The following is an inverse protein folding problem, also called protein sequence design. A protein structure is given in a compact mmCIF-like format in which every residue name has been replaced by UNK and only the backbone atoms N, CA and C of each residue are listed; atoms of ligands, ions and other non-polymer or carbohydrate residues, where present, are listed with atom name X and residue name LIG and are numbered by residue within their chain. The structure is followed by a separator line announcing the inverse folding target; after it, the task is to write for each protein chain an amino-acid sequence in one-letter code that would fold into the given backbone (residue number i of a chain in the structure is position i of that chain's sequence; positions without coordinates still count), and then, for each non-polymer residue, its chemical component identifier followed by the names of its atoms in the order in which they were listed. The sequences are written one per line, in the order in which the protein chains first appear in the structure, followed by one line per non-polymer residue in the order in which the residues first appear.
data_IF_070772894000
#
_entry.id   IF_070772894000
#
_cell.length_a   1.000
_cell.length_b   1.000
_cell.length_c   1.000
_cell.angle_alpha   90.00
_cell.angle_beta   90.00
_cell.angle_gamma   90.00
#
_symmetry.space_group_name_H-M   'P 1'
#
loop_
_entity.id
_entity.type
_entity.pdbx_description
1 polymer ?
#
# COMPACT_ATOMS: atom_id res chain seq x y z
N UNK A 1 -3.33 -37.51 26.66
CA UNK A 1 -2.26 -36.49 25.48
C UNK A 1 -3.69 -35.77 24.41
N UNK A 2 -3.88 -34.89 24.76
CA UNK A 2 -4.94 -33.78 24.10
C UNK A 2 -3.96 -33.18 22.35
N UNK A 3 -4.75 -33.75 21.76
CA UNK A 3 -4.50 -33.40 20.27
C UNK A 3 -5.41 -31.79 20.02
N UNK A 4 -4.14 -31.24 20.16
CA UNK A 4 -4.45 -29.29 19.17
C UNK A 4 -4.53 -29.13 17.68
N UNK A 5 -5.77 -29.53 17.44
CA UNK A 5 -6.79 -29.32 15.79
C UNK A 5 -5.37 -27.98 15.85
N UNK A 6 -5.00 -28.06 14.70
CA UNK A 6 -4.38 -26.92 14.09
C UNK A 6 -5.83 -25.62 13.66
N UNK A 7 -5.81 -24.33 14.18
CA UNK A 7 -6.92 -23.61 13.73
C UNK A 7 -6.98 -23.40 12.61
N UNK A 8 -8.05 -23.73 11.73
CA UNK A 8 -8.35 -23.37 10.37
C UNK A 8 -7.47 -22.10 9.87
N UNK A 9 -6.71 -21.88 9.33
CA UNK A 9 -6.32 -21.03 8.01
C UNK A 9 -7.49 -20.63 7.60
N UNK A 10 -7.73 -19.11 8.29
CA UNK A 10 -8.83 -18.50 7.28
C UNK A 10 -8.35 -18.22 6.05
N UNK A 11 -9.09 -18.13 5.01
CA UNK A 11 -8.87 -18.47 3.27
C UNK A 11 -8.65 -17.11 3.07
N UNK A 12 -7.34 -16.89 2.35
CA UNK A 12 -7.28 -15.35 2.07
C UNK A 12 -8.54 -14.25 1.58
N UNK A 13 -8.51 -13.10 1.78
CA UNK A 13 -9.54 -12.25 0.92
C UNK A 13 -9.86 -12.30 -0.62
N UNK A 14 -10.67 -12.43 -1.07
CA UNK A 14 -10.84 -12.49 -2.56
C UNK A 14 -10.16 -11.37 -2.67
N UNK A 15 -9.07 -11.37 -4.01
CA UNK A 15 -9.07 -9.72 -4.45
C UNK A 15 -9.07 -10.16 -6.05
N UNK A 16 -9.43 -8.98 -6.46
CA UNK A 16 -9.25 -8.51 -7.86
C UNK A 16 -8.65 -7.63 -7.99
N UNK A 17 -8.55 -7.16 -9.77
CA UNK A 17 -7.63 -5.95 -10.07
C UNK A 17 -8.74 -5.04 -10.11
N UNK A 18 -8.43 -3.72 -9.56
CA UNK A 18 -9.46 -2.32 -10.35
C UNK A 18 -9.38 -2.20 -11.34
N UNK A 19 -10.04 -1.41 -11.67
CA UNK A 19 -10.85 -0.81 -13.01
C UNK A 19 -10.90 0.80 -12.62
N UNK A 20 -10.86 1.04 -14.23
CA UNK A 20 -11.61 2.62 -13.44
C UNK A 20 -12.79 3.18 -12.99
N UNK A 21 -13.88 2.22 -13.52
CA UNK A 21 -15.02 2.58 -12.48
C UNK A 21 -14.69 2.43 -11.09
N UNK A 22 -13.69 2.01 -10.45
CA UNK A 22 -13.98 1.95 -8.98
C UNK A 22 -13.10 2.97 -8.07
N UNK A 23 -12.98 4.27 -9.51
CA UNK A 23 -11.77 5.33 -9.05
C UNK A 23 -12.67 6.13 -7.78
N UNK A 24 -14.15 6.40 -8.12
CA UNK A 24 -15.06 7.00 -7.05
C UNK A 24 -15.00 6.48 -5.73
N UNK A 25 -14.96 4.84 -6.11
CA UNK A 25 -14.95 4.40 -4.21
C UNK A 25 -13.44 4.01 -3.61
N UNK A 26 -12.57 4.42 -4.55
CA UNK A 26 -10.90 4.60 -3.78
C UNK A 26 -11.24 5.69 -3.55
N UNK A 27 -11.45 7.16 -3.95
CA UNK A 27 -11.69 8.27 -3.93
C UNK A 27 -12.24 8.48 -2.26
N UNK A 28 -13.44 7.87 -1.79
CA UNK A 28 -14.07 7.86 -0.41
C UNK A 28 -13.33 7.10 0.33
N UNK A 29 -12.85 5.66 -0.06
CA UNK A 29 -11.97 4.73 0.96
C UNK A 29 -10.80 5.94 1.21
N UNK A 30 -10.11 6.29 0.34
CA UNK A 30 -8.76 6.48 0.87
C UNK A 30 -8.65 7.25 2.24
N UNK A 31 -9.96 8.49 2.28
CA UNK A 31 -9.48 9.81 3.10
C UNK A 31 -10.09 8.82 4.60
N UNK A 32 -10.87 8.11 4.51
CA UNK A 32 -12.06 7.35 5.74
C UNK A 32 -10.66 6.42 5.95
N UNK A 33 -9.81 5.78 5.37
CA UNK A 33 -8.87 4.90 6.24
C UNK A 33 -7.51 5.93 6.59
N UNK A 34 -7.40 6.76 5.78
CA UNK A 34 -6.35 7.54 6.60
C UNK A 34 -6.75 8.45 7.63
N UNK A 35 -7.70 8.89 7.33
CA UNK A 35 -8.15 9.40 8.86
C UNK A 35 -8.31 8.77 10.10
N UNK A 36 -8.74 7.80 10.00
CA UNK A 36 -8.89 6.59 11.02
C UNK A 36 -7.73 5.79 11.45
N UNK A 37 -6.74 4.94 10.55
CA UNK A 37 -6.10 4.21 10.92
C UNK A 37 -4.27 4.72 11.11
N UNK A 38 -4.34 6.62 10.72
CA UNK A 38 -3.22 7.26 10.74
C UNK A 38 -3.25 7.82 11.84
N UNK A 39 -4.07 8.28 12.42
CA UNK A 39 -4.47 9.40 13.43
C UNK A 39 -3.68 8.86 14.88
N UNK A 40 -3.07 7.61 15.06
CA UNK A 40 -2.02 7.36 16.73
C UNK A 40 -1.02 7.82 16.37
N UNK A 41 -0.87 7.91 14.89
CA UNK A 41 0.79 8.17 14.84
C UNK A 41 0.79 9.65 14.07
N UNK A 42 0.11 10.37 13.53
CA UNK A 42 0.15 11.53 12.87
C UNK A 42 -0.92 12.80 13.34
N UNK A 43 -0.28 13.38 13.54
CA UNK A 43 -1.20 15.18 14.15
C UNK A 43 -2.54 15.23 12.55
N UNK A 44 -3.72 15.57 12.98
CA UNK A 44 -4.58 15.76 11.94
C UNK A 44 -4.25 16.65 11.29
N UNK A 45 -3.23 17.64 11.18
CA UNK A 45 -3.18 18.17 10.58
C UNK A 45 -1.87 18.21 9.16
N UNK A 46 -0.90 17.05 9.94
CA UNK A 46 -0.26 16.48 8.95
C UNK A 46 -0.81 15.37 7.78
N UNK A 47 -2.44 14.75 8.84
CA UNK A 47 -3.26 13.92 7.99
C UNK A 47 -4.03 14.56 6.85
N UNK A 48 -4.44 15.54 7.05
CA UNK A 48 -4.97 16.48 6.01
C UNK A 48 -3.98 17.28 4.98
N UNK A 49 -2.75 17.86 5.22
CA UNK A 49 -1.31 18.15 4.21
C UNK A 49 -1.24 16.73 3.52
N UNK A 50 -1.17 15.71 4.16
CA UNK A 50 -0.78 14.40 3.09
C UNK A 50 -1.60 14.19 2.04
N UNK A 51 -3.36 14.65 2.44
CA UNK A 51 -4.39 13.73 1.78
C UNK A 51 -4.23 14.39 0.47
N UNK A 52 -4.12 14.16 -0.86
CA UNK A 52 -3.68 14.23 -1.79
C UNK A 52 -2.23 14.09 -2.57
N UNK A 53 -1.30 14.77 -2.30
CA UNK A 53 0.25 14.90 -2.51
C UNK A 53 0.79 13.49 -2.07
N UNK A 54 0.17 12.79 -0.99
CA UNK A 54 0.97 11.93 -0.62
C UNK A 54 -0.25 10.34 -0.50
N UNK A 55 -1.40 10.54 -0.22
CA UNK A 55 -2.05 9.67 -0.08
C UNK A 55 -3.52 9.89 -0.98
N UNK A 56 -3.54 9.18 -1.81
CA UNK A 56 -4.34 9.53 -3.00
C UNK A 56 -4.84 8.28 -3.84
N UNK A 57 -5.80 7.98 -4.58
CA UNK A 57 -5.96 7.30 -5.99
C UNK A 57 -4.93 7.10 -7.04
N UNK A 58 -4.05 6.02 -6.99
CA UNK A 58 -2.77 5.97 -7.86
C UNK A 58 -3.19 5.42 -9.25
N UNK A 59 -4.09 6.02 -9.95
CA UNK A 59 -4.63 5.46 -11.75
C UNK A 59 -3.33 4.55 -12.53
N UNK A 60 -2.26 5.16 -12.28
CA UNK A 60 -0.94 4.64 -12.75
C UNK A 60 -1.20 3.23 -12.79
N UNK A 61 -1.17 2.51 -11.18
CA UNK A 61 -1.28 0.93 -10.95
C UNK A 61 -2.30 0.62 -10.99
N UNK A 62 -3.51 1.04 -11.64
CA UNK A 62 -5.15 0.97 -12.65
C UNK A 62 -4.75 0.76 -13.72
N UNK A 63 -4.31 1.68 -14.54
CA UNK A 63 -3.53 1.28 -15.65
C UNK A 63 -2.78 0.20 -16.30
N UNK A 64 -1.65 0.14 -15.41
CA UNK A 64 -0.73 -1.08 -15.46
C UNK A 64 -1.33 -2.96 -15.08
N UNK A 65 -2.79 -2.74 -14.42
CA UNK A 65 -3.39 -3.60 -13.74
C UNK A 65 -2.21 -4.38 -12.70
N UNK A 66 -1.90 -3.56 -11.72
CA UNK A 66 -0.80 -4.15 -10.37
C UNK A 66 -1.48 -3.75 -9.29
N UNK A 67 -2.98 -3.05 -9.25
CA UNK A 67 -3.68 -2.38 -8.16
C UNK A 67 -4.68 -3.58 -8.09
N UNK A 68 -5.09 -4.29 -6.70
CA UNK A 68 -5.82 -4.87 -6.51
C UNK A 68 -6.57 -4.60 -5.05
N UNK A 69 -8.16 -5.17 -5.40
CA UNK A 69 -8.86 -4.26 -4.12
C UNK A 69 -9.45 -5.67 -3.58
N UNK A 70 -9.74 -5.78 -2.26
CA UNK A 70 -11.03 -6.11 -1.24
C UNK A 70 -12.22 -5.80 -1.48
N UNK A 71 -13.50 -6.48 -1.82
CA UNK A 71 -14.69 -6.50 -1.88
C UNK A 71 -15.29 -7.17 -1.16
N UNK A 72 -16.26 -6.51 -0.41
CA UNK A 72 -17.32 -7.36 0.61
C UNK A 72 -19.11 -6.49 0.21
N UNK A 73 -19.86 -7.51 -0.57
CA UNK A 73 -20.86 -7.28 -0.94
C UNK A 73 -21.34 -5.86 -1.72
N UNK A 74 -20.00 -5.98 -2.66
CA UNK A 74 -20.08 -4.93 -3.26
C UNK A 74 -19.10 -3.51 -2.71
N UNK A 75 -18.93 -3.29 -1.55
CA UNK A 75 -18.25 -2.39 -1.26
C UNK A 75 -16.54 -2.61 -1.10
N UNK A 76 -15.94 -1.51 -1.54
CA UNK A 76 -14.25 -1.56 -1.49
C UNK A 76 -13.76 -1.70 -0.06
N UNK A 77 -13.14 -2.86 0.79
CA UNK A 77 -13.29 -2.47 1.98
C UNK A 77 -11.43 -2.49 2.10
N UNK A 78 -10.41 -3.08 1.37
CA UNK A 78 -9.48 -2.58 1.06
C UNK A 78 -8.73 -2.40 -0.18
N UNK A 79 -7.18 -1.80 -0.64
CA UNK A 79 -7.14 -1.67 -1.83
C UNK A 79 -5.58 -1.64 -1.53
N UNK A 80 -4.38 -2.34 -2.76
CA UNK A 80 -2.85 -1.75 -2.30
C UNK A 80 -2.78 -2.35 -3.43
N UNK A 81 -1.48 -1.75 -4.13
CA UNK A 81 -1.09 -2.27 -4.97
C UNK A 81 0.92 -2.16 -5.36
N UNK A 82 1.53 -2.74 -6.57
CA UNK A 82 2.58 -2.59 -6.54
C UNK A 82 3.02 -1.91 -8.29
N UNK A 83 4.44 -1.30 -8.31
CA UNK A 83 4.43 -0.85 -9.67
C UNK A 83 5.92 -1.05 -9.43
N UNK A 84 6.26 -1.14 -11.36
CA UNK A 84 7.14 -1.26 -12.16
C UNK A 84 8.10 -0.10 -12.55
N UNK A 85 7.43 1.04 -11.75
CA UNK A 85 7.99 2.20 -12.47
C UNK A 85 8.50 2.75 -10.69
N UNK A 86 9.28 4.09 -11.24
CA UNK A 86 10.60 4.26 -10.03
C UNK A 86 9.81 5.31 -9.26
N UNK A 87 8.85 5.80 -9.27
CA UNK A 87 7.93 6.69 -7.79
C UNK A 87 7.58 5.67 -6.78
N UNK A 88 8.60 6.10 -5.62
CA UNK A 88 7.87 5.63 -4.40
C UNK A 88 6.94 5.68 -3.76
N UNK A 89 6.39 6.62 -3.66
CA UNK A 89 4.74 6.85 -3.33
C UNK A 89 4.05 7.95 -3.73
N UNK A 90 3.00 8.56 -3.74
CA UNK A 90 2.11 9.67 -3.74
C UNK A 90 1.31 8.93 -4.86
N UNK A 91 -0.31 9.67 -5.04
CA UNK A 91 -1.26 9.44 -5.89
C UNK A 91 -1.37 9.96 -7.18
N UNK A 92 -2.26 10.41 -8.18
CA UNK A 92 -2.05 11.04 -9.50
C UNK A 92 -1.30 12.38 -9.25
N UNK A 93 -1.85 13.36 -7.88
CA UNK A 93 -1.80 14.60 -7.62
C UNK A 93 -0.30 15.32 -7.93
N UNK A 94 0.72 14.24 -7.70
CA UNK A 94 1.97 14.19 -6.85
C UNK A 94 3.14 13.94 -8.53
N UNK A 95 2.68 13.17 -9.64
CA UNK A 95 3.59 13.14 -10.83
C UNK A 95 3.40 14.41 -12.09
N UNK A 96 4.44 14.71 -12.23
CA UNK A 96 5.13 15.80 -12.83
C UNK A 96 5.38 15.49 -14.15
N UNK A 97 5.63 14.43 -13.82
CA UNK A 97 6.67 13.47 -15.54
C UNK A 97 6.55 12.07 -15.36
N UNK A 98 6.63 11.50 -16.46
CA UNK A 98 6.33 10.13 -16.73
C UNK A 98 7.18 9.11 -15.94
N UNK A 99 6.10 8.58 -15.38
CA UNK A 99 7.31 7.47 -14.42
C UNK A 99 8.01 6.48 -15.15
N UNK A 100 9.38 6.55 -15.16
CA UNK A 100 10.38 5.50 -15.71
C UNK A 100 9.58 4.26 -15.34
N UNK A 101 9.73 2.98 -16.28
CA UNK A 101 10.06 1.52 -15.97
C UNK A 101 11.44 1.14 -15.10
N UNK A 102 11.18 0.70 -14.61
CA UNK A 102 12.32 -0.02 -13.46
C UNK A 102 12.45 -1.16 -14.76
N UNK A 103 14.37 -1.71 -14.16
CA UNK A 103 14.88 -2.79 -14.42
C UNK A 103 14.49 -3.81 -13.56
N UNK A 104 14.22 -4.98 -14.39
CA UNK A 104 13.95 -5.94 -13.38
C UNK A 104 14.88 -6.78 -12.97
N UNK A 105 16.61 -6.54 -13.67
CA UNK A 105 17.41 -7.23 -13.33
C UNK A 105 18.33 -6.67 -12.19
N UNK A 106 17.54 -4.89 -12.25
CA UNK A 106 18.87 -4.30 -11.47
C UNK A 106 17.56 -3.19 -10.53
N UNK A 107 16.85 -3.16 -10.51
CA UNK A 107 16.00 -1.83 -9.39
C UNK A 107 15.08 -3.26 -8.34
N UNK A 108 14.67 -2.26 -7.72
CA UNK A 108 13.75 -3.12 -6.73
C UNK A 108 12.27 -2.68 -7.19
N UNK A 109 11.14 -3.64 -7.04
CA UNK A 109 9.61 -3.01 -7.50
C UNK A 109 9.38 -2.01 -6.35
N UNK A 110 8.39 -1.49 -6.73
CA UNK A 110 7.63 -1.03 -5.73
C UNK A 110 6.57 -0.93 -5.12
N UNK A 111 6.10 -1.23 -3.85
CA UNK A 111 4.78 -1.52 -3.23
C UNK A 111 4.36 -0.29 -2.54
N UNK A 112 3.08 0.33 -2.70
CA UNK A 112 2.25 1.52 -2.22
C UNK A 112 1.09 0.90 -2.39
N UNK A 113 0.58 2.47 -1.97
CA UNK A 113 -1.15 2.52 -2.30
C UNK A 113 -1.87 1.80 -1.59
N UNK A 114 -1.61 1.43 -0.06
CA UNK A 114 -2.47 0.49 1.07
C UNK A 114 -2.89 1.64 1.74
N UNK A 115 -4.67 0.72 1.55
CA UNK A 115 -5.44 1.14 2.63
C UNK A 115 -6.73 0.48 2.41
N UNK A 116 -7.47 0.34 3.80
CA UNK A 116 -8.09 -0.73 4.60
C UNK A 116 -8.98 0.43 4.94
N UNK A 117 -10.54 -0.17 4.82
CA UNK A 117 -11.91 0.50 5.46
C UNK A 117 -11.20 0.03 7.04
N UNK A 118 -11.83 1.35 8.34
CA UNK A 118 -11.55 1.31 9.68
C UNK A 118 -12.33 -0.29 10.11
N UNK A 119 -13.49 -0.29 9.64
CA UNK A 119 -14.26 -1.36 10.50
C UNK A 119 -13.61 -2.46 9.62
N UNK A 120 -12.87 -3.01 8.72
CA UNK A 120 -12.44 -4.12 8.59
C UNK A 120 -11.23 -4.12 9.21
N UNK A 121 -10.35 -3.08 9.52
CA UNK A 121 -9.22 -3.12 10.05
C UNK A 121 -8.64 -4.62 10.85
N UNK A 122 -7.39 -5.13 10.45
CA UNK A 122 -6.68 -6.07 11.79
C UNK A 122 -7.26 -7.27 11.17
N UNK A 123 -8.36 -7.56 10.00
CA UNK A 123 -9.09 -8.95 9.59
C UNK A 123 -8.06 -9.59 8.77
N UNK A 124 -6.72 -8.98 8.14
CA UNK A 124 -5.91 -9.49 7.06
C UNK A 124 -6.13 -9.57 5.83
N UNK A 125 -7.29 -8.28 5.80
CA UNK A 125 -6.88 -8.22 4.19
C UNK A 125 -5.70 -6.99 3.60
N UNK A 126 -5.09 -6.31 4.72
CA UNK A 126 -3.83 -6.10 4.12
C UNK A 126 -2.51 -6.77 4.33
N UNK A 127 -2.39 -8.02 4.60
CA UNK A 127 -1.90 -9.18 4.14
C UNK A 127 -2.23 -10.17 2.91
N UNK A 128 -3.21 -10.35 2.61
CA UNK A 128 -3.95 -10.74 1.44
C UNK A 128 -3.39 -9.81 0.08
N UNK A 129 -3.54 -8.88 0.22
CA UNK A 129 -3.05 -7.98 -0.84
C UNK A 129 -1.50 -7.96 -1.16
N UNK A 130 -0.60 -7.91 0.45
CA UNK A 130 0.40 -8.25 0.07
C UNK A 130 1.06 -9.32 -0.34
N UNK A 131 0.22 -10.15 0.32
CA UNK A 131 1.14 -11.67 -0.36
C UNK A 131 0.91 -11.67 -2.48
N UNK A 132 -0.19 -11.01 -2.56
CA UNK A 132 -0.55 -11.50 -4.14
C UNK A 132 0.41 -9.99 -4.81
N UNK A 133 0.71 -8.96 -4.13
CA UNK A 133 1.55 -8.08 -4.50
C UNK A 133 3.36 -8.59 -4.98
N UNK A 134 3.41 -9.27 -3.55
CA UNK A 134 4.62 -9.75 -3.65
C UNK A 134 4.91 -11.34 -5.13
N UNK A 135 3.61 -12.09 -4.78
CA UNK A 135 3.48 -12.92 -6.16
C UNK A 135 3.85 -12.79 -7.62
N UNK A 136 2.67 -10.91 -7.93
CA UNK A 136 2.87 -10.53 -9.08
C UNK A 136 4.26 -10.15 -9.04
N UNK A 137 4.85 -9.70 -8.15
CA UNK A 137 6.12 -8.90 -8.48
C UNK A 137 7.35 -9.95 -8.85
N UNK A 138 7.12 -11.17 -8.37
CA UNK A 138 8.43 -12.45 -8.68
C UNK A 138 7.97 -12.75 -10.13
N UNK A 139 6.39 -13.23 -10.31
CA UNK A 139 6.59 -13.37 -11.39
C UNK A 139 6.50 -12.62 -13.03
N UNK A 140 7.05 -11.40 -12.50
CA UNK A 140 7.02 -10.10 -13.15
C UNK A 140 8.88 -10.06 -13.25
N UNK A 141 9.39 -11.49 -12.56
CA UNK A 141 10.98 -11.33 -13.00
C UNK A 141 11.66 -10.17 -11.56
N UNK A 142 10.87 -9.42 -10.64
CA UNK A 142 12.23 -8.49 -10.26
C UNK A 142 12.34 -9.21 -8.90
N UNK A 143 13.26 -8.78 -8.09
CA UNK A 143 14.02 -9.81 -7.06
C UNK A 143 14.17 -9.18 -5.87
N UNK A 144 13.77 -7.79 -6.05
CA UNK A 144 13.89 -7.31 -4.81
C UNK A 144 12.56 -6.12 -4.59
N UNK A 145 12.31 -5.39 -3.72
CA UNK A 145 10.79 -4.75 -2.83
C UNK A 145 11.37 -3.37 -2.26
N UNK A 146 11.10 -2.40 -2.93
CA UNK A 146 11.03 -1.25 -1.61
C UNK A 146 9.53 -0.63 -1.77
N UNK A 147 9.42 -0.04 -0.16
CA UNK A 147 8.30 0.59 0.48
C UNK A 147 8.94 1.34 1.16
N UNK A 148 8.01 2.92 0.84
CA UNK A 148 7.89 3.90 1.66
C UNK A 148 6.52 3.37 2.66
N UNK A 149 6.82 2.72 3.80
CA UNK A 149 5.86 2.72 4.68
C UNK A 149 5.30 4.30 5.54
N UNK A 150 4.23 4.07 5.92
CA UNK A 150 3.87 5.07 6.77
C UNK A 150 4.24 4.33 8.24
N UNK A 151 4.51 5.32 9.43
CA UNK A 151 4.51 4.61 10.93
C UNK A 151 3.63 3.49 11.29
N UNK A 152 1.88 4.03 10.70
CA UNK A 152 0.91 2.92 10.92
C UNK A 152 0.87 1.14 9.87
N UNK A 153 1.79 1.57 8.84
CA UNK A 153 2.07 0.38 7.92
C UNK A 153 3.20 -0.71 8.58
N UNK A 154 4.09 0.17 9.00
CA UNK A 154 5.72 -0.38 9.04
C UNK A 154 5.30 -1.62 9.59
N UNK A 155 4.63 -2.18 11.01
CA UNK A 155 3.75 -3.29 11.44
C UNK A 155 3.79 -4.45 10.13
N UNK A 156 2.99 -3.87 9.55
CA UNK A 156 2.71 -5.10 8.24
C UNK A 156 3.72 -5.69 7.39
N UNK A 157 5.02 -4.71 7.19
CA UNK A 157 5.71 -5.00 6.20
C UNK A 157 6.81 -5.45 7.20
N UNK A 158 7.28 -4.74 8.13
CA UNK A 158 8.12 -6.43 9.03
C UNK A 158 7.80 -7.29 8.90
N UNK A 159 5.95 -7.57 9.60
CA UNK A 159 5.67 -8.97 9.67
C UNK A 159 6.24 -9.96 8.20
N UNK A 160 6.02 -9.40 7.03
CA UNK A 160 6.46 -9.86 5.57
C UNK A 160 8.50 -10.01 5.42
N UNK A 161 8.87 -9.72 6.70
CA UNK A 161 10.15 -9.44 6.59
C UNK A 161 10.77 -8.28 5.67
N UNK A 162 10.14 -6.93 6.08
CA UNK A 162 10.72 -6.29 5.36
C UNK A 162 11.84 -5.59 5.91
N UNK A 163 12.93 -5.20 6.29
CA UNK A 163 13.74 -4.23 6.95
C UNK A 163 14.03 -2.94 6.36
N UNK A 164 13.96 -2.11 8.01
CA UNK A 164 14.24 -0.83 7.51
C UNK A 164 15.20 -0.21 6.84
N UNK A 165 15.47 0.57 6.06
CA UNK A 165 16.82 1.09 5.22
C UNK A 165 16.81 2.67 5.64
N UNK A 166 15.81 3.47 6.09
CA UNK A 166 15.89 4.39 6.27
C UNK A 166 14.46 5.22 6.88
N UNK A 167 14.99 5.85 7.77
CA UNK A 167 13.78 6.70 8.15
C UNK A 167 13.74 8.45 7.75
N UNK A 168 13.30 9.10 7.04
CA UNK A 168 13.18 10.18 6.74
C UNK A 168 11.48 10.94 6.80
N UNK A 169 11.63 12.28 6.75
CA UNK A 169 10.21 12.92 6.65
C UNK A 169 10.02 13.34 5.17
N UNK A 170 9.22 13.19 4.61
CA UNK A 170 8.59 13.48 3.54
C UNK A 170 8.41 15.19 3.58
N UNK A 171 8.61 15.98 2.58
CA UNK A 171 8.19 17.22 3.30
C UNK A 171 7.02 17.75 2.35
N UNK A 172 5.85 18.49 3.17
CA UNK A 172 4.87 18.98 2.65
C UNK A 172 4.20 20.52 2.85
N UNK A 173 3.82 21.24 2.06
CA UNK A 173 2.94 22.14 2.48
C UNK A 173 3.24 22.86 3.67
N UNK A 174 3.02 23.69 3.75
CA UNK A 174 3.10 25.04 4.89
C UNK A 174 4.44 24.37 6.06
N UNK A 175 5.39 24.12 5.53
CA UNK A 175 6.45 23.67 6.58
C UNK A 175 5.92 22.56 7.09
N UNK A 176 5.18 22.04 6.81
CA UNK A 176 4.68 20.24 7.57
C UNK A 176 5.81 19.27 7.00
N UNK A 177 5.49 18.48 7.83
CA UNK A 177 6.85 17.05 7.07
C UNK A 177 5.56 15.66 7.89
N UNK A 178 5.86 14.89 6.81
CA UNK A 178 5.55 13.20 7.40
C UNK A 178 6.63 12.45 7.70
N UNK A 179 6.30 11.74 9.08
CA UNK A 179 8.01 10.68 9.13
C UNK A 179 7.49 9.63 8.49
N UNK A 180 7.94 8.94 7.63
CA UNK A 180 8.38 8.10 6.96
C UNK A 180 9.22 6.82 7.23
N UNK A 181 9.10 5.95 6.58
CA UNK A 181 10.26 4.54 6.87
C UNK A 181 10.09 3.75 5.89
N UNK A 182 11.39 4.05 5.14
CA UNK A 182 12.17 3.42 3.80
C UNK A 182 11.73 1.74 4.22
N UNK A 183 11.67 1.04 3.48
CA UNK A 183 12.57 0.02 4.25
C UNK A 183 11.99 -1.50 2.81
N UNK A 184 12.83 -2.42 2.64
CA UNK A 184 13.70 -3.70 1.78
C UNK A 184 13.47 -4.76 1.91
N UNK A 185 12.93 -5.62 0.83
CA UNK A 185 13.35 -6.83 1.01
C UNK A 185 13.76 -7.60 -0.06
N UNK A 186 14.63 -8.53 -0.29
CA UNK A 186 14.52 -9.50 -1.45
C UNK A 186 13.38 -10.91 -0.89
N UNK A 187 12.99 -10.55 -2.31
CA UNK A 187 11.73 -12.23 -2.52
C UNK A 187 12.07 -12.92 -3.48
#
# INVERSE_FOLDING_TARGET
MSSISPMPRTAPWPLRLAHEADVSALEALIPLSVRALQSPYYSQAQIEAALGPVFGVDRQLIRDGTYFIAEQDGVIIGCGGWSKRRALYGGDGSREHEDELLDPQRDAARVRAFFVHPDWARRGIGRSIMATCEQAIRDSGFRTVDIVATLAGEPLYAFFGYAVVERYDIAMASDMSLPVVKMNKRI
#
